data_IF_096335017122
#
_entry.id   IF_096335017122
#
_cell.length_a   1.000
_cell.length_b   1.000
_cell.length_c   1.000
_cell.angle_alpha   90.00
_cell.angle_beta   90.00
_cell.angle_gamma   90.00
#
_symmetry.space_group_name_H-M   'P 1'
#
loop_
_entity.id
_entity.type
_entity.pdbx_description
1 polymer ?
#
# COMPACT_ATOMS: atom_id res chain seq x y z
N UNK A 1 -10.92 -17.57 -0.86
CA UNK A 1 -10.36 -16.54 -1.99
C UNK A 1 -9.02 -16.42 -1.72
N UNK A 2 -7.87 -16.52 -2.87
CA UNK A 2 -6.24 -16.10 -2.55
C UNK A 2 -6.13 -14.70 -2.45
N UNK A 3 -5.50 -13.96 -1.88
CA UNK A 3 -5.32 -12.21 -1.54
C UNK A 3 -3.66 -12.78 -2.05
N UNK A 4 -2.79 -11.75 -2.89
CA UNK A 4 -1.94 -11.33 -2.97
C UNK A 4 -1.66 -9.75 -2.39
N UNK A 5 -0.92 -10.14 -1.98
CA UNK A 5 -0.03 -9.03 -0.92
C UNK A 5 1.22 -8.72 -0.94
N UNK A 6 1.34 -7.67 -1.56
CA UNK A 6 2.86 -6.94 -1.66
C UNK A 6 2.81 -5.62 -0.86
N UNK A 7 4.31 -5.81 0.04
CA UNK A 7 4.37 -5.22 0.88
C UNK A 7 3.64 -5.26 3.02
N UNK A 8 3.36 -6.92 2.41
CA UNK A 8 2.64 -7.36 3.55
C UNK A 8 3.59 -7.26 5.02
N UNK A 9 5.09 -7.04 4.83
CA UNK A 9 5.77 -6.50 5.99
C UNK A 9 5.48 -5.14 6.23
N UNK A 10 5.36 -4.52 5.43
CA UNK A 10 5.41 -3.15 6.26
C UNK A 10 3.86 -2.72 7.41
N UNK A 11 4.20 -1.53 7.22
CA UNK A 11 2.77 -1.11 8.88
C UNK A 11 1.44 -1.44 8.33
N UNK A 12 0.70 -1.32 7.18
CA UNK A 12 -0.38 -1.50 6.90
C UNK A 12 -0.80 -2.66 6.31
N UNK A 13 0.48 -3.38 5.77
CA UNK A 13 0.71 -5.05 5.24
C UNK A 13 0.65 -5.83 6.30
N UNK A 14 0.99 -5.72 7.50
CA UNK A 14 0.83 -6.52 9.02
C UNK A 14 -0.33 -6.44 9.36
N UNK A 15 -1.24 -5.16 9.41
CA UNK A 15 -2.64 -4.98 9.52
C UNK A 15 -3.50 -6.26 9.00
N UNK A 16 -3.44 -6.03 7.11
CA UNK A 16 -3.98 -6.27 6.36
C UNK A 16 -3.63 -7.73 6.70
N UNK A 17 -2.87 -8.18 6.64
CA UNK A 17 -2.31 -9.52 6.97
C UNK A 17 -2.85 -10.55 7.87
N UNK A 18 -3.17 -10.18 8.79
CA UNK A 18 -3.45 -10.47 10.39
C UNK A 18 -5.14 -10.72 10.09
N UNK A 19 -6.21 -9.56 9.43
CA UNK A 19 -6.93 -9.77 9.63
C UNK A 19 -7.74 -10.52 9.00
N UNK A 20 -7.15 -11.17 6.97
CA UNK A 20 -7.10 -12.21 6.62
C UNK A 20 -6.88 -13.42 6.80
N UNK A 21 -5.90 -13.48 7.75
CA UNK A 21 -5.76 -14.83 8.50
C UNK A 21 -6.68 -15.45 9.40
N UNK A 22 -7.34 -14.30 10.12
CA UNK A 22 -8.42 -14.36 10.82
C UNK A 22 -9.87 -15.14 10.59
N UNK A 23 -9.70 -15.04 9.27
CA UNK A 23 -10.77 -15.48 7.99
C UNK A 23 -10.71 -16.67 7.23
N UNK A 24 -11.02 -17.91 7.65
CA UNK A 24 -11.41 -18.53 7.11
C UNK A 24 -11.55 -19.26 5.41
N UNK A 25 -12.04 -17.88 4.87
CA UNK A 25 -12.62 -17.73 3.68
C UNK A 25 -11.00 -17.28 3.10
N UNK A 26 -10.22 -16.61 3.48
CA UNK A 26 -9.27 -15.91 2.81
C UNK A 26 -7.97 -16.98 3.09
N UNK A 27 -6.87 -17.06 1.87
CA UNK A 27 -5.57 -17.14 2.21
C UNK A 27 -4.25 -16.29 1.57
N UNK A 28 -3.36 -16.07 2.13
CA UNK A 28 -2.63 -15.04 1.46
C UNK A 28 -1.51 -15.22 1.22
N UNK A 29 -1.14 -15.12 -0.02
CA UNK A 29 -0.13 -15.15 -1.07
C UNK A 29 0.92 -13.90 -0.49
N UNK A 30 2.14 -13.93 -0.37
CA UNK A 30 3.07 -12.85 -0.28
C UNK A 30 4.20 -12.27 -0.94
N UNK A 31 4.05 -11.37 -1.73
CA UNK A 31 5.06 -10.95 -2.43
C UNK A 31 6.13 -10.41 -1.85
N UNK A 32 7.40 -10.31 -1.39
CA UNK A 32 8.25 -9.54 -0.16
C UNK A 32 9.39 -9.21 -1.46
N UNK A 33 10.92 -8.60 -0.97
CA UNK A 33 11.64 -8.38 -1.20
C UNK A 33 12.73 -8.98 -1.14
N UNK A 34 12.82 -10.47 -1.07
CA UNK A 34 13.10 -11.53 -1.45
C UNK A 34 12.98 -12.07 -2.87
N UNK A 35 11.33 -11.85 -3.44
CA UNK A 35 11.08 -12.47 -4.42
C UNK A 35 11.87 -11.28 -5.38
N UNK A 36 11.49 -12.19 -6.77
CA UNK A 36 12.22 -11.59 -8.14
C UNK A 36 11.00 -11.40 -8.85
N UNK A 37 10.89 -10.69 -9.85
CA UNK A 37 10.24 -10.17 -10.85
C UNK A 37 9.99 -10.97 -11.85
N UNK A 38 10.85 -12.16 -11.41
CA UNK A 38 10.28 -13.30 -12.93
C UNK A 38 8.68 -14.37 -11.72
N UNK A 39 9.08 -14.15 -11.02
CA UNK A 39 8.15 -15.28 -9.71
C UNK A 39 7.20 -14.37 -9.84
N UNK A 40 6.95 -12.89 -9.90
CA UNK A 40 5.22 -12.16 -10.10
C UNK A 40 4.39 -13.28 -11.05
N UNK A 41 4.94 -13.26 -11.96
CA UNK A 41 3.88 -13.65 -12.79
C UNK A 41 3.22 -14.80 -12.19
N UNK A 42 3.77 -15.98 -11.47
CA UNK A 42 3.56 -17.14 -10.64
C UNK A 42 2.65 -16.79 -9.90
N UNK A 43 2.87 -15.51 -8.68
CA UNK A 43 1.90 -15.12 -8.06
C UNK A 43 0.59 -14.60 -8.52
N UNK A 44 0.56 -13.82 -9.69
CA UNK A 44 -0.33 -13.45 -9.83
C UNK A 44 -1.52 -14.43 -10.32
N UNK A 45 -0.91 -15.40 -11.21
CA UNK A 45 -1.91 -16.45 -11.57
C UNK A 45 -2.86 -17.34 -10.52
N UNK A 46 -1.95 -17.43 -9.66
CA UNK A 46 -2.69 -18.22 -8.24
C UNK A 46 -3.87 -16.90 -7.22
N UNK A 47 -3.72 -16.05 -7.69
CA UNK A 47 -4.46 -14.98 -6.88
C UNK A 47 -5.88 -14.72 -7.47
N UNK A 48 -6.63 -14.44 -6.45
CA UNK A 48 -8.15 -13.95 -6.88
C UNK A 48 -8.61 -12.77 -6.21
N UNK A 49 -7.41 -12.03 -5.42
CA UNK A 49 -7.26 -10.59 -5.96
C UNK A 49 -5.71 -10.12 -5.88
N UNK A 50 -5.68 -8.82 -5.68
CA UNK A 50 -4.45 -8.20 -5.32
C UNK A 50 -4.54 -6.72 -4.58
N UNK A 51 -3.86 -6.76 -3.18
CA UNK A 51 -4.03 -5.45 -2.22
C UNK A 51 -1.54 -5.44 -2.58
N UNK A 52 -2.35 -4.07 -3.43
CA UNK A 52 -0.60 -3.23 -3.39
C UNK A 52 -0.31 -2.21 -3.04
N UNK A 53 0.51 -2.94 -1.45
CA UNK A 53 1.29 -2.02 -0.91
C UNK A 53 2.41 -1.84 -0.79
N UNK A 54 3.33 -2.43 -1.55
CA UNK A 54 4.92 -1.71 -1.87
C UNK A 54 5.14 -0.45 -1.85
N UNK A 55 6.30 0.02 -1.78
CA UNK A 55 6.26 1.22 -1.82
C UNK A 55 7.39 1.63 -0.67
N UNK A 56 8.45 2.39 -1.62
CA UNK A 56 8.92 3.35 -0.64
C UNK A 56 8.57 4.84 -0.79
N UNK A 57 8.68 5.68 0.93
CA UNK A 57 8.82 6.99 1.13
C UNK A 57 9.42 7.81 1.59
N UNK A 58 10.75 7.08 2.01
CA UNK A 58 11.70 8.04 2.47
C UNK A 58 13.11 6.60 1.99
N UNK A 59 13.67 6.58 0.84
CA UNK A 59 14.30 6.20 0.41
C UNK A 59 15.84 6.91 0.67
N UNK A 60 16.83 6.03 0.87
CA UNK A 60 17.98 7.13 0.48
C UNK A 60 18.29 7.74 -0.65
N UNK A 61 17.92 7.08 -1.73
CA UNK A 61 18.38 7.39 -3.15
C UNK A 61 16.53 7.74 -3.94
N UNK A 62 16.47 9.02 -4.39
CA UNK A 62 15.45 9.55 -5.15
C UNK A 62 14.71 8.18 -5.94
N UNK A 63 15.87 7.81 -6.65
CA UNK A 63 15.63 7.04 -8.05
C UNK A 63 14.86 5.86 -7.19
N UNK A 64 14.90 4.87 -5.96
CA UNK A 64 14.24 4.14 -5.75
C UNK A 64 12.64 4.34 -6.19
N UNK A 65 12.23 5.65 -5.45
CA UNK A 65 10.98 5.40 -5.96
C UNK A 65 10.46 5.09 -7.32
N UNK A 66 10.92 5.77 -8.40
CA UNK A 66 10.63 5.19 -9.64
C UNK A 66 10.95 4.08 -9.89
N UNK A 67 12.06 2.71 -9.44
CA UNK A 67 11.69 1.85 -9.37
C UNK A 67 11.13 1.00 -8.85
N UNK A 68 10.43 1.25 -7.23
CA UNK A 68 9.71 0.70 -6.10
C UNK A 68 8.51 0.74 -6.77
N UNK A 69 8.02 2.26 -6.49
CA UNK A 69 6.88 2.57 -6.62
C UNK A 69 5.92 3.06 -8.09
N UNK A 70 6.80 3.35 -9.14
CA UNK A 70 6.51 2.93 -10.09
C UNK A 70 6.75 1.50 -11.03
N UNK A 71 7.65 1.17 -10.69
CA UNK A 71 8.22 -0.41 -11.66
C UNK A 71 7.73 -0.92 -11.12
N UNK A 72 8.04 -1.30 -9.89
CA UNK A 72 6.72 -2.83 -9.08
C UNK A 72 5.35 -2.87 -9.86
N UNK A 73 4.85 -1.69 -9.49
CA UNK A 73 3.12 -1.42 -10.29
C UNK A 73 3.07 -2.02 -11.18
N UNK A 74 4.20 -1.13 -12.38
CA UNK A 74 4.26 -1.55 -13.92
C UNK A 74 4.08 -3.37 -13.85
N UNK A 75 5.20 -3.73 -13.77
CA UNK A 75 5.17 -5.18 -13.27
C UNK A 75 4.04 -5.62 -12.98
N UNK A 76 3.77 -5.48 -11.96
CA UNK A 76 2.25 -5.95 -11.67
C UNK A 76 1.00 -5.87 -12.31
N UNK A 77 0.97 -4.63 -13.35
CA UNK A 77 -0.22 -4.68 -13.67
C UNK A 77 0.00 -5.58 -15.31
N UNK A 78 1.31 -5.77 -15.49
CA UNK A 78 1.57 -6.27 -17.01
C UNK A 78 1.72 -8.01 -16.54
N UNK A 79 2.12 -8.24 -15.53
CA UNK A 79 1.46 -9.77 -15.08
C UNK A 79 -0.34 -10.10 -15.03
N UNK A 80 -0.59 -9.04 -14.17
CA UNK A 80 -2.17 -9.04 -14.33
C UNK A 80 -2.87 -9.24 -15.46
N UNK A 81 -2.27 -8.31 -17.01
CA UNK A 81 -2.60 -8.36 -17.78
C UNK A 81 -2.79 -9.42 -18.81
N UNK A 82 -1.33 -10.07 -18.87
CA UNK A 82 -0.98 -11.31 -19.13
C UNK A 82 -1.68 -12.79 -18.54
N UNK A 83 -2.30 -12.97 -17.76
CA UNK A 83 -3.70 -13.38 -16.78
C UNK A 83 -4.59 -13.65 -17.76
N UNK A 84 -5.32 -12.52 -18.60
CA UNK A 84 -6.31 -12.39 -19.43
C UNK A 84 -7.55 -12.47 -18.15
N UNK A 85 -7.36 -12.76 -16.48
CA UNK A 85 -8.10 -12.77 -15.63
C UNK A 85 -8.74 -11.69 -15.12
N UNK A 86 -10.00 -11.25 -14.75
CA UNK A 86 -10.30 -10.18 -14.23
C UNK A 86 -10.01 -9.93 -12.42
N UNK A 87 -8.69 -9.95 -12.43
CA UNK A 87 -8.52 -10.03 -11.21
C UNK A 87 -8.68 -8.63 -10.19
N UNK A 88 -8.92 -8.43 -9.52
CA UNK A 88 -9.93 -6.80 -8.64
C UNK A 88 -8.22 -6.59 -7.83
N UNK A 89 -7.90 -5.41 -8.51
CA UNK A 89 -6.82 -4.30 -7.56
C UNK A 89 -6.96 -3.69 -6.97
N UNK A 90 -6.27 -3.74 -5.38
CA UNK A 90 -6.01 -2.67 -4.54
C UNK A 90 -4.91 -1.44 -4.59
N UNK A 91 -5.03 -0.18 -4.60
CA UNK A 91 -3.27 0.61 -5.13
C UNK A 91 -3.41 1.03 -3.76
N UNK A 92 -2.65 1.42 -2.93
CA UNK A 92 -2.55 2.05 -1.47
C UNK A 92 -1.58 3.05 -2.41
N UNK A 93 -2.50 4.48 -2.98
CA UNK A 93 -1.85 5.52 -3.09
C UNK A 93 -1.62 6.41 -1.84
N UNK A 94 -1.68 8.09 -2.18
CA UNK A 94 -1.44 9.14 -1.07
C UNK A 94 -2.00 10.25 -1.26
N UNK A 95 -2.24 10.96 -0.56
CA UNK A 95 -2.81 12.40 -0.92
C UNK A 95 -1.61 13.22 -1.28
N UNK A 96 -0.39 12.93 -1.10
CA UNK A 96 0.72 13.31 -1.63
C UNK A 96 0.67 13.66 -3.08
N UNK A 97 0.11 12.74 -3.91
CA UNK A 97 -0.25 12.55 -5.54
C UNK A 97 -0.47 13.90 -5.50
N UNK A 98 -0.53 15.16 -5.09
CA UNK A 98 -1.30 15.86 -5.33
C UNK A 98 -0.39 17.34 -5.47
N UNK A 99 1.06 16.76 -4.45
CA UNK A 99 2.05 17.76 -4.32
C UNK A 99 3.51 17.41 -5.49
N UNK A 100 4.11 18.64 -5.77
CA UNK A 100 4.71 18.64 -6.35
C UNK A 100 6.63 18.11 -5.89
N UNK A 101 6.62 17.08 -5.48
CA UNK A 101 7.59 16.16 -4.73
C UNK A 101 7.72 14.56 -5.46
N UNK A 102 9.47 14.48 -5.49
CA UNK A 102 9.26 13.00 -5.88
C UNK A 102 8.59 11.94 -6.17
N UNK A 103 7.93 12.00 -4.49
CA UNK A 103 7.23 10.83 -3.99
C UNK A 103 5.39 10.71 -4.56
N UNK A 104 5.05 12.33 -4.37
CA UNK A 104 4.00 12.35 -5.16
C UNK A 104 4.18 11.51 -6.41
N UNK A 105 4.94 12.61 -7.00
CA UNK A 105 5.05 12.12 -8.86
C UNK A 105 4.82 10.71 -8.55
N UNK A 106 5.67 9.74 -7.80
CA UNK A 106 6.00 8.23 -8.24
C UNK A 106 4.33 7.77 -7.73
N UNK A 107 3.86 8.03 -6.81
CA UNK A 107 2.57 7.47 -6.64
C UNK A 107 1.20 7.94 -7.57
N UNK A 108 1.67 8.71 -8.08
CA UNK A 108 0.85 9.46 -9.68
C UNK A 108 1.25 8.69 -10.77
N UNK A 109 1.95 8.13 -10.74
CA UNK A 109 2.50 7.26 -12.27
C UNK A 109 2.01 6.09 -11.72
N UNK A 110 1.91 5.47 -10.19
CA UNK A 110 1.22 4.16 -10.23
C UNK A 110 -0.23 3.88 -10.10
N UNK A 111 -0.46 5.06 -10.02
CA UNK A 111 -2.11 5.21 -10.31
C UNK A 111 -2.37 5.30 -11.39
N UNK A 112 -1.70 6.11 -12.54
CA UNK A 112 -1.74 5.88 -13.88
C UNK A 112 -1.41 4.38 -14.69
N UNK A 113 -0.67 3.93 -13.97
CA UNK A 113 -0.62 2.41 -14.73
C UNK A 113 -1.81 1.79 -14.13
N UNK A 114 -2.39 1.94 -13.03
CA UNK A 114 -3.56 1.19 -12.59
C UNK A 114 -4.57 1.67 -13.39
N UNK A 115 -4.84 2.71 -13.55
CA UNK A 115 -5.99 3.23 -14.41
C UNK A 115 -5.83 2.73 -15.52
N UNK A 116 -5.04 2.57 -16.14
CA UNK A 116 -4.21 1.82 -17.97
C UNK A 116 -4.53 0.70 -17.59
N UNK A 117 -4.44 -0.03 -16.86
CA UNK A 117 -5.06 -1.40 -16.52
C UNK A 117 -6.19 -1.60 -16.91
N UNK A 118 -7.42 -0.83 -15.76
CA UNK A 118 -8.19 -1.03 -15.93
C UNK A 118 -8.93 -0.78 -17.25
N UNK A 119 -8.84 0.90 -17.83
CA UNK A 119 -9.23 0.77 -19.01
C UNK A 119 -8.95 -0.26 -20.07
N UNK A 120 -7.90 -0.65 -19.99
CA UNK A 120 -7.73 -1.63 -21.41
C UNK A 120 -8.22 -2.95 -21.18
N UNK A 121 -8.55 -4.19 -19.89
CA UNK A 121 -8.17 -4.92 -19.40
C UNK A 121 -9.99 -4.88 -18.62
N UNK A 122 -10.40 -3.97 -18.35
CA UNK A 122 -12.19 -3.97 -17.91
C UNK A 122 -11.52 -4.64 -16.38
N UNK A 123 -10.48 -4.92 -15.80
CA UNK A 123 -10.27 -5.02 -13.92
C UNK A 123 -10.94 -4.08 -13.26
N UNK A 124 -11.52 -4.69 -12.21
CA UNK A 124 -11.81 -3.60 -11.27
C UNK A 124 -10.78 -3.15 -10.36
N UNK A 125 -10.31 -1.62 -10.22
CA UNK A 125 -9.26 -1.14 -9.45
C UNK A 125 -9.90 0.03 -8.68
N UNK A 126 -9.53 -0.24 -7.53
CA UNK A 126 -9.56 0.57 -6.28
C UNK A 126 -8.65 1.19 -5.91
N UNK A 127 -8.09 2.69 -6.16
CA UNK A 127 -7.26 3.81 -5.60
C UNK A 127 -7.32 4.38 -4.30
N UNK A 128 -6.48 4.03 -3.33
CA UNK A 128 -6.99 5.00 -2.10
C UNK A 128 -5.71 5.93 -2.35
N UNK A 129 -6.29 7.02 -1.95
CA UNK A 129 -4.68 8.15 -1.56
C UNK A 129 -5.29 8.23 0.02
N UNK A 130 -4.30 7.38 0.64
CA UNK A 130 -4.42 7.67 2.01
C UNK A 130 -4.07 8.95 2.79
N UNK A 131 -4.25 9.61 3.46
CA UNK A 131 -3.37 10.58 4.33
C UNK A 131 -3.03 9.73 5.58
N UNK A 132 -2.58 10.67 6.41
CA UNK A 132 -1.80 10.12 7.51
C UNK A 132 -2.31 9.07 8.33
N UNK A 133 -1.92 7.63 7.92
CA UNK A 133 -2.38 6.32 8.82
C UNK A 133 -1.49 6.35 9.88
N UNK A 134 -2.28 5.77 10.87
CA UNK A 134 -2.15 5.48 12.28
C UNK A 134 -2.36 4.28 12.72
N UNK A 135 -2.00 3.19 14.25
CA UNK A 135 -2.64 2.51 14.63
C UNK A 135 -1.33 1.42 14.85
N UNK A 136 -2.27 0.24 15.31
CA UNK A 136 -1.13 -1.09 15.57
C UNK A 136 0.40 -1.22 14.59
N UNK A 137 1.20 -1.23 15.21
CA UNK A 137 2.82 -1.32 14.10
C UNK A 137 3.32 -0.36 13.42
N UNK A 138 2.57 1.07 13.77
CA UNK A 138 3.18 2.25 13.10
C UNK A 138 4.38 2.30 13.86
N UNK A 139 4.95 3.03 13.12
CA UNK A 139 6.92 2.78 13.58
C UNK A 139 6.22 4.79 13.78
N UNK A 140 7.22 4.50 15.56
CA UNK A 140 7.22 6.27 16.10
C UNK A 140 8.39 6.58 15.28
N UNK A 141 8.75 7.84 14.90
CA UNK A 141 9.81 8.99 14.98
C UNK A 141 10.20 8.50 13.31
N UNK A 142 8.90 7.93 12.42
CA UNK A 142 9.23 7.84 11.40
C UNK A 142 8.18 8.80 10.70
N UNK A 143 6.80 8.01 10.51
CA UNK A 143 5.93 8.99 8.92
C UNK A 143 4.86 9.35 9.87
N UNK A 144 4.47 9.10 11.15
CA UNK A 144 2.98 9.12 11.96
C UNK A 144 3.21 9.73 13.04
N UNK A 145 2.88 11.58 13.24
CA UNK A 145 2.82 11.94 14.60
C UNK A 145 1.83 11.30 15.71
N UNK A 146 1.14 10.51 15.54
CA UNK A 146 0.40 9.67 16.73
C UNK A 146 0.99 8.88 16.77
N UNK A 147 1.83 8.09 16.19
CA UNK A 147 2.91 6.86 16.78
C UNK A 147 4.05 7.73 17.53
N UNK A 148 4.36 8.88 16.78
CA UNK A 148 5.63 9.63 17.69
C UNK A 148 5.05 10.30 18.64
N UNK A 149 3.97 10.84 19.20
CA UNK A 149 3.36 11.11 20.58
C UNK A 149 3.14 10.12 21.11
N UNK A 150 2.62 8.96 20.86
CA UNK A 150 2.15 7.90 21.94
C UNK A 150 3.48 7.50 22.71
N UNK A 151 4.73 7.38 21.82
CA UNK A 151 5.77 6.35 21.89
C UNK A 151 6.78 7.59 22.72
N UNK A 152 6.71 8.82 22.86
CA UNK A 152 7.44 9.93 23.06
C UNK A 152 6.64 10.13 24.43
N UNK A 153 5.44 9.99 24.80
CA UNK A 153 4.41 10.49 26.38
C UNK A 153 4.48 9.76 26.93
N UNK A 154 3.98 8.03 26.30
CA UNK A 154 4.56 6.77 27.23
C UNK A 154 6.06 6.32 28.40
N UNK A 155 6.75 7.38 27.53
CA UNK A 155 8.14 7.22 27.99
C UNK A 155 9.14 8.92 29.06
N UNK A 156 7.98 9.33 28.61
CA UNK A 156 8.61 11.05 29.51
C UNK A 156 9.45 11.33 28.51
N UNK A 157 9.49 11.64 27.64
CA UNK A 157 10.06 12.41 26.41
C UNK A 157 9.14 13.29 25.52
N UNK A 158 9.64 14.40 25.54
CA UNK A 158 9.32 15.61 25.18
C UNK A 158 8.97 15.20 23.79
N UNK A 159 7.43 15.81 23.20
CA UNK A 159 7.12 16.18 22.24
C UNK A 159 7.04 17.50 21.26
N UNK A 160 7.69 17.64 20.17
CA UNK A 160 7.50 19.04 19.42
C UNK A 160 6.60 19.03 18.76
N UNK A 161 5.89 20.20 18.76
CA UNK A 161 4.84 20.60 17.79
C UNK A 161 5.53 21.63 16.65
N UNK A 162 6.23 21.31 15.70
CA UNK A 162 6.53 22.39 14.41
C UNK A 162 5.47 23.39 14.06
N UNK A 163 4.16 23.37 14.32
CA UNK A 163 3.30 24.32 13.65
C UNK A 163 2.19 23.64 14.32
N UNK A 164 1.66 24.31 15.20
CA UNK A 164 0.14 24.53 15.89
C UNK A 164 -1.08 24.40 15.04
N UNK A 165 -0.77 25.18 13.98
CA UNK A 165 -1.96 25.76 12.67
C UNK A 165 -2.10 24.24 11.90
N UNK A 166 -1.06 23.50 12.03
CA UNK A 166 -1.33 22.68 10.75
C UNK A 166 -2.47 21.36 11.01
N UNK A 167 -3.21 21.66 9.94
CA UNK A 167 -4.20 20.22 9.84
C UNK A 167 -3.74 18.84 9.54
N UNK A 168 -3.82 18.00 10.60
CA UNK A 168 -3.78 17.03 9.81
C UNK A 168 -4.94 15.92 9.66
N UNK A 169 -4.75 15.46 8.74
CA UNK A 169 -5.83 14.35 8.35
C UNK A 169 -5.04 13.23 8.40
N UNK A 170 -5.91 12.42 9.18
CA UNK A 170 -5.58 10.93 9.63
C UNK A 170 -6.92 10.40 9.37
N UNK A 171 -6.15 8.57 9.67
CA UNK A 171 -7.10 7.38 9.34
C UNK A 171 -6.50 6.42 9.99
N UNK A 172 -7.75 5.87 10.79
CA UNK A 172 -7.02 4.46 11.84
C UNK A 172 -6.83 3.53 10.70
N UNK A 173 -5.80 2.52 10.86
CA UNK A 173 -5.48 1.56 10.38
C UNK A 173 -6.11 0.04 9.97
N UNK A 174 -7.01 0.34 10.95
CA UNK A 174 -7.68 -0.81 10.80
C UNK A 174 -9.45 -1.01 9.88
N UNK A 175 -9.48 0.91 9.81
CA UNK A 175 -10.68 1.17 8.55
C UNK A 175 -10.18 1.00 7.28
N UNK A 176 -9.20 1.47 7.65
CA UNK A 176 -8.32 1.30 5.68
C UNK A 176 -8.35 -0.35 5.49
N UNK A 177 -7.95 -1.06 6.21
CA UNK A 177 -7.69 -2.44 6.17
C UNK A 177 -9.01 -3.29 5.96
N UNK A 178 -10.13 -3.14 6.24
CA UNK A 178 -11.63 -3.43 6.18
C UNK A 178 -11.82 -2.84 5.33
N UNK A 179 -11.97 -1.65 4.69
CA UNK A 179 -12.26 -1.28 3.16
C UNK A 179 -11.60 -2.43 2.03
N UNK A 180 -10.37 -2.41 2.35
CA UNK A 180 -9.79 -3.37 1.44
C UNK A 180 -10.07 -4.46 1.32
N UNK A 181 -10.70 -5.28 2.59
CA UNK A 181 -10.80 -6.27 2.37
C UNK A 181 -12.75 -6.28 1.95
N UNK A 182 -13.16 -5.46 2.52
CA UNK A 182 -14.56 -5.37 1.39
C UNK A 182 -14.70 -5.36 -0.08
N UNK A 183 -13.80 -4.24 -0.29
CA UNK A 183 -13.70 -4.31 -1.77
C UNK A 183 -13.07 -5.19 -2.92
N UNK A 184 -12.45 -6.22 -2.44
CA UNK A 184 -11.94 -7.31 -2.76
C UNK A 184 -13.02 -8.72 -3.06
N UNK A 185 -13.77 -8.22 -2.53
CA UNK A 185 -14.92 -9.30 -2.17
C UNK A 185 -15.78 -8.92 -2.92
N UNK A 186 -15.89 -7.64 -3.58
CA UNK A 186 -17.48 -6.90 -4.68
C UNK A 186 -17.03 -7.77 -6.15
#
# INVERSE_FOLDING_TARGET
MRVLVTGAQGFIGKNLTAHLNEQEQFSVLVFARENTLDELQGFVEQADAVVHLAGENRPKDVSAFKVVNTGLTQSLCDAIRTTGRKIPLVLASSIQTEQDNPYGKSKLAAERAVRSLANETGNSVYIYRLPGVFGKWCKPNYNSVVATFCYNISRNIPIQINDESALLRLVYVEDVVLDFIRVIQQ
#
